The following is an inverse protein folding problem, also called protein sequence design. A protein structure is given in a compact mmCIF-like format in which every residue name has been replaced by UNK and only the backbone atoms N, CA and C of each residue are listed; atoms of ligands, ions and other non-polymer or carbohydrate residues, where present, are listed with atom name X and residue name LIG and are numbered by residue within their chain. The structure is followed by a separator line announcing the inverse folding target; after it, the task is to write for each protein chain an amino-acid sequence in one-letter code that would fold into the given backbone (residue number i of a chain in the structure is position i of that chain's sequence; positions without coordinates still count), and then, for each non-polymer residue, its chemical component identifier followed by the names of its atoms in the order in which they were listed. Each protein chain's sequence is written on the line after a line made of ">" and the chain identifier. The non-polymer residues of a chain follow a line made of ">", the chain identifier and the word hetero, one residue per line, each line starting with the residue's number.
data_IF_129783241545
#
_entry.id   IF_129783241545
#
_cell.length_a   1.000
_cell.length_b   1.000
_cell.length_c   1.000
_cell.angle_alpha   90.00
_cell.angle_beta   90.00
_cell.angle_gamma   90.00
#
_symmetry.space_group_name_H-M   'P 1'
#
loop_
_entity.id
_entity.type
_entity.pdbx_description
1 polymer ?
#
# COMPACT_ATOMS: atom_id res chain seq x y z
N UNK A 1 16.09 -11.95 -34.19
CA UNK A 1 14.72 -10.81 -33.66
C UNK A 1 16.15 -10.66 -32.00
N UNK A 2 15.12 -9.59 -31.46
CA UNK A 2 15.49 -9.33 -30.28
C UNK A 2 15.24 -9.99 -29.18
N UNK A 3 15.76 -10.15 -27.81
CA UNK A 3 15.18 -10.61 -26.56
C UNK A 3 13.46 -10.33 -25.84
N UNK A 4 13.32 -9.16 -26.65
CA UNK A 4 11.95 -8.87 -25.90
C UNK A 4 10.56 -9.52 -27.80
N UNK A 5 11.36 -9.74 -28.68
CA UNK A 5 10.52 -10.41 -29.78
C UNK A 5 10.95 -11.69 -29.98
N UNK A 6 11.46 -12.69 -29.05
CA UNK A 6 11.88 -14.09 -29.02
C UNK A 6 10.55 -14.88 -28.38
N UNK A 7 9.49 -14.19 -27.90
CA UNK A 7 8.67 -14.39 -27.59
C UNK A 7 7.88 -13.24 -27.98
N UNK A 8 6.33 -13.87 -28.52
CA UNK A 8 5.43 -13.30 -29.09
C UNK A 8 4.66 -12.53 -28.05
N UNK A 9 4.14 -11.17 -27.71
CA UNK A 9 3.34 -10.92 -27.29
C UNK A 9 2.09 -11.89 -26.84
N UNK A 10 1.64 -11.15 -25.90
CA UNK A 10 0.13 -12.11 -25.82
C UNK A 10 -0.81 -11.59 -26.39
N UNK A 11 -1.99 -12.28 -26.44
CA UNK A 11 -3.63 -11.76 -27.11
C UNK A 11 -3.80 -10.64 -26.79
N UNK A 12 -4.58 -9.93 -26.92
CA UNK A 12 -4.96 -8.34 -26.18
C UNK A 12 -6.05 -9.17 -25.14
N UNK A 13 -6.84 -9.70 -25.24
CA UNK A 13 -7.58 -10.40 -24.43
C UNK A 13 -7.19 -10.82 -22.91
N UNK A 14 -5.96 -11.64 -23.59
CA UNK A 14 -5.36 -12.23 -22.21
C UNK A 14 -4.15 -11.44 -21.36
N UNK A 15 -3.54 -9.89 -21.93
CA UNK A 15 -3.05 -9.55 -21.35
C UNK A 15 -4.31 -8.22 -20.68
N UNK A 16 -5.65 -8.22 -20.97
CA UNK A 16 -6.63 -7.66 -20.12
C UNK A 16 -6.86 -8.23 -19.10
N UNK A 17 -6.95 -9.57 -19.07
CA UNK A 17 -7.35 -10.74 -18.02
C UNK A 17 -5.57 -10.55 -16.90
N UNK A 18 -4.67 -10.52 -17.61
CA UNK A 18 -3.30 -10.41 -16.61
C UNK A 18 -3.73 -9.33 -16.12
N UNK A 19 -3.40 -8.41 -16.74
CA UNK A 19 -3.49 -6.88 -16.19
C UNK A 19 -4.61 -6.42 -14.67
N UNK A 20 -5.88 -7.07 -15.07
CA UNK A 20 -7.37 -6.93 -14.22
C UNK A 20 -6.68 -7.40 -12.54
N UNK A 21 -5.94 -8.75 -13.04
CA UNK A 21 -5.44 -9.41 -11.98
C UNK A 21 -4.74 -8.81 -10.96
N UNK A 22 -3.25 -8.26 -11.49
CA UNK A 22 -2.61 -7.63 -11.38
C UNK A 22 -3.14 -5.93 -10.36
N UNK A 23 -3.75 -5.10 -11.61
CA UNK A 23 -4.14 -3.82 -10.47
C UNK A 23 -5.10 -4.28 -9.50
N UNK A 24 -5.72 -5.28 -9.53
CA UNK A 24 -7.15 -5.68 -8.06
C UNK A 24 -6.29 -6.23 -6.86
N UNK A 25 -5.02 -6.10 -6.77
CA UNK A 25 -4.15 -6.60 -5.55
C UNK A 25 -2.98 -5.40 -5.26
N UNK A 26 -2.57 -4.51 -6.37
CA UNK A 26 -2.02 -3.62 -6.03
C UNK A 26 -2.14 -2.16 -6.86
N UNK A 27 -1.52 -1.52 -6.11
CA UNK A 27 -1.83 0.16 -6.65
C UNK A 27 -0.01 0.67 -6.45
N UNK A 28 0.18 1.87 -7.24
CA UNK A 28 1.72 2.44 -7.09
C UNK A 28 1.69 4.03 -5.90
N UNK A 29 2.68 4.29 -6.18
CA UNK A 29 2.82 5.63 -5.44
C UNK A 29 2.19 6.60 -5.48
N UNK A 30 2.30 6.86 -7.00
CA UNK A 30 1.16 8.23 -7.83
C UNK A 30 -0.13 8.03 -7.96
N UNK A 31 -0.47 6.95 -7.90
CA UNK A 31 -1.95 6.44 -7.71
C UNK A 31 -2.31 6.96 -5.97
N UNK A 32 -1.69 6.68 -5.28
CA UNK A 32 -1.90 6.68 -3.68
C UNK A 32 -2.37 8.03 -3.35
N UNK A 33 -0.70 8.72 -4.32
CA UNK A 33 -0.13 10.52 -3.90
C UNK A 33 -1.67 11.13 -4.00
N UNK A 34 -2.20 10.72 -5.95
CA UNK A 34 -3.15 11.64 -6.53
C UNK A 34 -4.50 11.39 -6.04
N UNK A 35 -5.01 10.16 -5.06
CA UNK A 35 -5.85 10.49 -4.10
C UNK A 35 -6.03 11.19 -2.87
N UNK A 36 -5.00 10.85 -2.36
CA UNK A 36 -4.16 11.90 -1.04
C UNK A 36 -4.42 13.39 -1.41
N UNK A 37 -3.72 13.53 -2.33
CA UNK A 37 -3.96 15.26 -3.13
C UNK A 37 -4.80 15.96 -3.79
N UNK A 38 -6.15 14.94 -4.51
CA UNK A 38 -6.93 15.21 -4.53
C UNK A 38 -8.26 14.92 -3.59
N UNK A 39 -8.04 14.67 -2.59
CA UNK A 39 -8.90 14.35 -1.33
C UNK A 39 -9.99 13.54 -2.23
N UNK A 40 -9.71 12.42 -2.75
CA UNK A 40 -10.49 11.23 -2.99
C UNK A 40 -10.44 9.69 -2.53
N UNK A 41 -9.31 10.12 -1.64
CA UNK A 41 -8.96 8.71 -0.56
C UNK A 41 -9.87 7.90 0.18
N UNK A 42 -10.52 6.77 -0.46
CA UNK A 42 -12.05 5.94 -0.25
C UNK A 42 -11.39 4.79 0.43
N UNK A 43 -9.97 5.04 0.88
CA UNK A 43 -9.06 3.61 1.66
C UNK A 43 -8.48 3.91 2.58
N UNK A 44 -8.27 3.16 3.57
CA UNK A 44 -7.22 3.00 4.61
C UNK A 44 -5.77 2.86 4.14
N UNK A 45 -4.87 3.77 4.64
CA UNK A 45 -3.68 3.56 4.25
C UNK A 45 -3.00 3.06 5.53
N UNK A 46 -2.48 2.10 5.33
CA UNK A 46 -1.45 1.15 6.45
C UNK A 46 -0.09 1.31 6.35
N UNK A 47 0.88 1.49 7.29
CA UNK A 47 2.06 1.35 7.39
C UNK A 47 2.21 0.10 8.35
N UNK A 48 3.05 -1.09 7.87
CA UNK A 48 2.87 -1.98 8.69
C UNK A 48 4.23 -2.61 8.96
N UNK A 49 5.52 -1.76 9.05
CA UNK A 49 6.48 -2.25 9.52
C UNK A 49 7.36 -1.22 10.50
N UNK A 50 8.33 -1.42 11.29
CA UNK A 50 9.22 -0.43 11.96
C UNK A 50 8.49 -0.23 13.19
N UNK A 51 8.79 0.78 14.11
CA UNK A 51 8.15 1.32 15.15
C UNK A 51 7.28 2.48 15.30
N UNK A 52 6.48 2.74 16.33
CA UNK A 52 5.56 3.32 16.30
C UNK A 52 6.81 5.24 15.95
N UNK A 53 7.72 5.39 16.92
CA UNK A 53 8.72 6.65 16.71
C UNK A 53 9.37 6.70 15.40
N UNK A 54 9.77 5.16 14.25
CA UNK A 54 9.89 5.39 12.81
C UNK A 54 8.80 5.72 12.15
N UNK A 55 7.64 5.21 12.61
CA UNK A 55 6.44 6.03 11.77
C UNK A 55 6.52 7.55 12.04
N UNK A 56 5.99 8.16 13.37
CA UNK A 56 6.40 9.50 13.84
C UNK A 56 7.03 10.35 13.05
N UNK A 57 8.46 9.82 12.58
CA UNK A 57 9.54 10.58 12.30
C UNK A 57 8.99 11.00 10.67
N UNK A 58 8.68 9.89 9.95
CA UNK A 58 8.10 9.97 8.52
C UNK A 58 7.34 8.95 7.76
N UNK A 59 6.38 8.92 7.50
CA UNK A 59 5.19 7.70 6.99
C UNK A 59 4.67 8.84 6.12
N UNK A 60 3.85 8.18 4.82
CA UNK A 60 3.19 8.96 3.44
C UNK A 60 2.12 9.34 4.68
N UNK A 61 1.51 10.21 4.21
CA UNK A 61 0.60 11.06 4.66
C UNK A 61 -0.81 10.50 4.66
N UNK A 62 -1.71 10.66 5.97
CA UNK A 62 -3.12 10.38 5.85
C UNK A 62 -2.65 8.63 6.05
N UNK A 63 -1.57 8.40 6.23
CA UNK A 63 -1.06 6.25 7.06
C UNK A 63 -1.26 6.43 8.15
N UNK A 64 -1.76 5.31 8.54
CA UNK A 64 -1.49 4.60 9.97
C UNK A 64 -0.65 3.51 10.03
N UNK A 65 -0.01 3.57 11.25
CA UNK A 65 0.76 2.44 11.59
C UNK A 65 -0.27 1.92 12.35
N UNK A 66 0.11 0.42 12.17
CA UNK A 66 -0.53 -0.78 12.26
C UNK A 66 0.27 -1.88 11.90
N UNK A 67 1.07 -2.79 12.74
CA UNK A 67 2.24 -3.82 12.49
C UNK A 67 1.26 -5.11 12.54
N UNK A 68 1.46 -6.34 11.40
CA UNK A 68 1.00 -6.95 11.17
C UNK A 68 0.41 -7.89 12.53
N UNK A 69 1.46 -7.51 13.57
CA UNK A 69 0.68 -8.68 15.15
C UNK A 69 -0.47 -8.04 15.38
N UNK A 70 -0.60 -6.47 15.42
CA UNK A 70 -2.32 -5.90 15.60
C UNK A 70 -3.66 -6.00 14.83
N UNK A 71 -3.18 -6.59 13.51
CA UNK A 71 -4.34 -6.79 12.46
C UNK A 71 -4.95 -8.41 13.45
N UNK A 72 -5.83 -8.06 14.00
CA UNK A 72 -6.66 -9.01 15.03
C UNK A 72 -8.06 -9.15 14.05
N UNK A 73 -9.11 -10.19 13.73
CA UNK A 73 -9.78 -10.03 13.47
C UNK A 73 -10.87 -8.87 14.47
N UNK A 74 -10.94 -8.88 15.70
CA UNK A 74 -11.76 -7.46 16.82
C UNK A 74 -11.20 -6.30 16.43
N UNK A 75 -10.36 -6.42 16.11
CA UNK A 75 -9.72 -5.28 16.01
C UNK A 75 -9.45 -4.32 14.30
N UNK A 76 -9.63 -5.52 13.54
CA UNK A 76 -10.07 -5.14 12.03
C UNK A 76 -11.18 -4.74 11.72
N UNK A 77 -12.04 -5.40 12.70
CA UNK A 77 -13.87 -5.21 12.57
C UNK A 77 -14.10 -3.61 12.81
N UNK A 78 -13.29 -2.93 13.38
CA UNK A 78 -13.61 -1.76 13.59
C UNK A 78 -13.62 -0.59 12.80
N UNK A 79 -13.38 -1.28 11.31
CA UNK A 79 -13.75 -0.79 10.07
C UNK A 79 -14.91 -0.49 9.64
N UNK A 80 -15.57 -0.11 8.75
CA UNK A 80 -16.73 -0.68 7.65
C UNK A 80 -16.78 -1.55 7.62
N UNK A 81 -18.05 -2.40 7.04
CA UNK A 81 -17.48 -3.67 6.03
C UNK A 81 -17.51 -3.09 4.75
N UNK A 82 -16.29 -3.92 3.97
CA UNK A 82 -16.31 -3.45 2.51
C UNK A 82 -15.13 -2.30 2.61
N UNK A 83 -14.42 -1.99 3.58
CA UNK A 83 -13.70 -0.99 3.76
C UNK A 83 -12.37 -1.25 3.19
N UNK A 84 -11.21 -0.91 2.15
CA UNK A 84 -10.48 -1.22 1.26
C UNK A 84 -9.22 -0.50 2.37
N UNK A 85 -8.22 -1.75 2.34
CA UNK A 85 -6.94 -0.96 3.02
C UNK A 85 -5.91 -1.39 1.94
N UNK A 86 -5.01 -0.42 1.93
CA UNK A 86 -3.73 -0.34 1.27
C UNK A 86 -2.68 -0.41 1.87
N UNK A 87 -2.06 -1.36 1.70
CA UNK A 87 -0.71 -1.69 2.56
C UNK A 87 0.65 -1.51 2.36
N UNK A 88 1.40 -0.54 2.99
CA UNK A 88 2.95 -0.45 2.72
C UNK A 88 3.77 -0.69 3.32
N UNK A 89 5.37 -1.11 2.73
CA UNK A 89 6.43 -1.33 4.03
C UNK A 89 7.58 0.00 3.49
N UNK A 90 8.67 -0.51 3.67
CA UNK A 90 10.10 0.30 3.75
C UNK A 90 10.12 0.29 2.03
N UNK A 91 9.81 -0.71 1.00
CA UNK A 91 10.24 -0.72 -0.14
C UNK A 91 10.24 -2.15 -0.20
N UNK A 92 10.83 -2.17 -1.80
CA UNK A 92 10.91 -3.69 -2.66
C UNK A 92 11.88 -4.91 -1.74
N UNK A 93 12.46 -4.30 -1.42
CA UNK A 93 13.35 -5.33 -0.30
C UNK A 93 12.44 -5.89 0.91
N UNK A 94 11.20 -5.94 0.58
CA UNK A 94 10.78 -5.74 2.46
C UNK A 94 9.16 -6.73 2.07
N UNK A 95 8.93 -8.17 2.52
CA UNK A 95 7.42 -8.57 2.52
C UNK A 95 7.09 -8.21 3.43
N UNK A 96 7.18 -7.42 3.85
CA UNK A 96 6.11 -6.91 5.16
C UNK A 96 4.33 -6.37 4.61
N UNK A 97 4.62 -5.63 3.62
CA UNK A 97 3.29 -5.52 2.92
C UNK A 97 2.80 -6.51 2.42
N UNK A 98 3.29 -7.95 1.35
CA UNK A 98 2.51 -8.69 1.07
C UNK A 98 1.84 -9.65 2.36
N UNK A 99 2.93 -9.90 3.15
CA UNK A 99 2.23 -10.32 4.86
C UNK A 99 1.16 -9.85 5.22
N UNK A 100 1.29 -8.95 5.36
CA UNK A 100 0.03 -8.12 6.04
C UNK A 100 -1.17 -8.01 5.14
N UNK A 101 -1.01 -8.20 3.58
CA UNK A 101 -2.02 -8.23 2.79
C UNK A 101 -2.64 -9.60 2.56
N UNK A 102 -1.61 -10.77 3.05
CA UNK A 102 -2.20 -11.85 3.24
C UNK A 102 -3.04 -12.24 3.97
N UNK A 103 -2.66 -11.50 5.47
CA UNK A 103 -3.40 -11.63 6.71
C UNK A 103 -4.90 -11.00 6.34
N UNK A 104 -4.50 -9.71 5.96
CA UNK A 104 -6.37 -8.91 5.98
C UNK A 104 -6.99 -9.61 4.90
N UNK A 105 -6.64 -10.56 3.33
CA UNK A 105 -7.30 -11.20 2.61
C UNK A 105 -8.03 -12.33 3.24
N UNK A 106 -7.20 -12.86 4.01
CA UNK A 106 -7.27 -14.48 4.93
C UNK A 106 -8.78 -13.87 6.09
N UNK A 107 -8.93 -12.83 6.24
CA UNK A 107 -9.96 -12.36 7.20
C UNK A 107 -11.09 -11.17 6.85
N UNK A 108 -10.85 -11.71 5.21
CA UNK A 108 -11.99 -11.53 4.52
C UNK A 108 -12.40 -10.24 3.65
N UNK A 109 -10.94 -9.39 4.17
CA UNK A 109 -10.82 -7.73 3.77
C UNK A 109 -10.44 -7.40 2.90
N UNK A 110 -11.25 -6.83 1.84
CA UNK A 110 -10.54 -6.06 0.73
C UNK A 110 -8.87 -5.44 1.11
N UNK A 111 -8.11 -5.63 0.14
CA UNK A 111 -6.79 -4.93 0.31
C UNK A 111 -6.02 -5.46 -1.01
N UNK A 112 -5.18 -4.15 -1.19
CA UNK A 112 -4.06 -3.82 -2.06
C UNK A 112 -2.74 -3.87 -1.45
N UNK A 113 -1.61 -3.85 -2.04
CA UNK A 113 -0.18 -3.49 -1.21
C UNK A 113 0.18 -2.13 -2.57
N UNK A 114 0.36 -1.46 -1.98
CA UNK A 114 1.31 -0.03 -2.17
C UNK A 114 2.57 -0.64 -2.76
N UNK A 115 3.18 -0.47 -4.02
CA UNK A 115 4.19 -1.02 -4.44
C UNK A 115 5.16 0.47 -4.14
N UNK A 116 6.50 0.31 -3.81
CA UNK A 116 7.43 0.78 -3.68
C UNK A 116 7.82 1.56 -2.55
N UNK A 117 6.95 1.47 -1.78
CA UNK A 117 7.15 1.70 -0.35
C UNK A 117 7.25 3.08 0.22
N UNK A 118 8.21 3.15 1.07
CA UNK A 118 9.15 4.58 1.77
C UNK A 118 10.01 4.85 0.47
N UNK A 119 10.58 4.03 0.18
CA UNK A 119 11.81 4.04 -1.31
C UNK A 119 10.84 4.26 -2.38
N UNK A 120 9.61 4.09 -2.97
CA UNK A 120 9.56 4.65 -3.75
C UNK A 120 8.61 5.64 -3.96
N UNK A 121 8.49 6.41 -3.00
CA UNK A 121 7.44 7.45 -2.61
C UNK A 121 8.53 8.41 -2.13
N UNK A 122 9.91 8.21 -1.85
CA UNK A 122 11.04 9.20 -2.05
C UNK A 122 11.07 9.67 -3.39
N UNK A 123 11.63 8.20 -3.87
CA UNK A 123 12.34 8.27 -5.58
C UNK A 123 11.14 9.38 -6.00
N UNK A 124 10.31 9.52 -6.28
CA UNK A 124 8.85 10.57 -6.38
C UNK A 124 8.48 11.79 -6.07
N UNK A 125 9.52 11.73 -4.99
CA UNK A 125 9.85 13.20 -4.63
C UNK A 125 8.45 13.69 -4.08
N UNK A 126 7.40 12.73 -3.19
CA UNK A 126 6.52 13.04 -2.79
C UNK A 126 6.77 13.70 -1.13
N UNK A 127 6.14 14.65 -0.59
CA UNK A 127 6.17 14.81 0.48
C UNK A 127 5.64 13.77 1.54
N UNK A 128 6.76 13.61 2.85
CA UNK A 128 6.29 12.82 3.67
C UNK A 128 5.00 13.38 4.73
N UNK A 129 4.49 13.27 5.98
CA UNK A 129 4.14 13.04 6.98
C UNK A 129 5.07 12.86 7.62
N UNK A 130 4.79 13.63 9.34
CA UNK A 130 5.17 13.64 10.37
C UNK A 130 4.30 13.93 11.66
N UNK A 131 4.61 13.11 12.53
CA UNK A 131 3.72 13.57 13.79
C UNK A 131 4.38 13.72 15.34
N UNK A 132 5.94 14.28 14.80
CA UNK A 132 6.78 14.56 15.93
C UNK A 132 6.24 15.96 16.61
N UNK A 133 5.57 16.77 15.53
CA UNK A 133 5.08 18.14 16.01
C UNK A 133 3.95 18.83 16.38
N UNK A 134 3.13 17.36 17.28
CA UNK A 134 2.11 17.23 17.63
C UNK A 134 2.14 18.16 19.45
N UNK A 135 3.19 17.90 19.53
CA UNK A 135 3.35 17.91 21.52
C UNK A 135 3.64 19.10 21.90
N UNK A 136 3.76 20.55 20.93
CA UNK A 136 4.14 21.52 20.93
C UNK A 136 2.91 22.85 20.82
N UNK A 137 1.88 22.63 21.76
CA UNK A 137 1.05 23.51 22.01
C UNK A 137 0.46 23.51 23.34
#
# INVERSE_FOLDING_TARGET
>A
MSYVTEFPAAEPQEAVTHFLRLLSVETDCADVHHAIANNEQDFVLLHVVGSPEQFARRHVPGALHLPRSQMTAERMAQWPEGTLFVVYCAGPHCNGADRAALKLARLGLPVKIMLGGITGWEDEKFAFASSETAVAL
#
